data_IF_521578883800
#
_entry.id   IF_521578883800
#
_cell.length_a   1.000
_cell.length_b   1.000
_cell.length_c   1.000
_cell.angle_alpha   90.00
_cell.angle_beta   90.00
_cell.angle_gamma   90.00
#
_symmetry.space_group_name_H-M   'P 1'
#
loop_
_entity.id
_entity.type
_entity.pdbx_description
1 polymer ?
#
# COMPACT_ATOMS: atom_id res chain seq x y z
N UNK A 1 -34.81 23.07 14.95
CA UNK A 1 -33.37 23.09 15.13
C UNK A 1 -33.29 21.47 15.27
N UNK A 2 -32.76 21.21 14.03
CA UNK A 2 -32.20 20.21 13.64
C UNK A 2 -30.63 19.72 13.13
N UNK A 3 -30.12 19.58 13.91
CA UNK A 3 -28.47 19.44 13.67
C UNK A 3 -28.78 18.25 12.56
N UNK A 4 -28.66 18.02 11.62
CA UNK A 4 -27.96 16.67 10.74
C UNK A 4 -26.85 16.52 11.13
N UNK A 5 -26.93 15.28 11.59
CA UNK A 5 -25.15 14.35 11.75
C UNK A 5 -24.64 13.90 10.67
N UNK A 6 -24.53 14.63 9.74
CA UNK A 6 -23.23 13.93 8.82
C UNK A 6 -22.78 12.25 8.83
N UNK A 7 -23.40 11.50 8.94
CA UNK A 7 -22.32 10.20 8.74
C UNK A 7 -21.27 10.74 7.85
N UNK A 8 -20.28 10.44 8.23
CA UNK A 8 -18.57 10.59 7.91
C UNK A 8 -18.41 9.58 6.45
N UNK A 9 -18.92 8.95 5.52
CA UNK A 9 -18.61 7.79 5.04
C UNK A 9 -17.14 8.35 3.94
N UNK A 10 -16.59 6.67 4.46
CA UNK A 10 -15.34 6.96 3.86
C UNK A 10 -14.97 6.97 2.82
N UNK A 11 -14.56 7.93 1.51
CA UNK A 11 -14.73 7.82 0.60
C UNK A 11 -13.96 6.55 -0.25
N UNK A 12 -14.18 6.02 -1.27
CA UNK A 12 -13.99 4.67 -1.93
C UNK A 12 -12.54 5.72 -2.62
N UNK A 13 -12.91 6.96 -2.79
CA UNK A 13 -11.55 7.23 -4.00
C UNK A 13 -10.56 7.32 -3.17
N UNK A 14 -10.09 7.62 -1.79
CA UNK A 14 -8.87 7.84 -1.29
C UNK A 14 -8.01 6.40 -0.83
N UNK A 15 -8.80 5.51 -0.97
CA UNK A 15 -7.97 4.02 -0.72
C UNK A 15 -7.09 4.29 -2.54
N UNK A 16 -7.69 4.51 -3.41
CA UNK A 16 -6.85 4.08 -4.77
C UNK A 16 -5.84 5.51 -4.73
N UNK A 17 -6.35 6.59 -3.99
CA UNK A 17 -5.00 7.50 -4.05
C UNK A 17 -3.62 7.12 -3.95
N UNK A 18 -3.99 6.38 -2.47
CA UNK A 18 -3.17 5.60 -1.33
C UNK A 18 -2.10 4.46 -2.45
N UNK A 19 -3.06 3.77 -2.87
CA UNK A 19 -2.32 2.33 -4.15
C UNK A 19 -1.49 3.36 -4.86
N UNK A 20 -2.17 4.37 -5.49
CA UNK A 20 -1.15 4.94 -6.28
C UNK A 20 -0.19 6.32 -6.01
N UNK A 21 0.07 6.15 -4.78
CA UNK A 21 1.55 6.90 -4.35
C UNK A 21 2.77 6.13 -4.48
N UNK A 22 3.86 7.32 -5.12
CA UNK A 22 4.96 6.20 -5.64
C UNK A 22 5.72 6.63 -4.29
N UNK A 23 6.47 5.64 -4.23
CA UNK A 23 7.52 5.65 -3.46
C UNK A 23 9.31 5.52 -3.93
N UNK A 24 10.13 5.90 -3.42
CA UNK A 24 11.79 5.46 -4.12
C UNK A 24 12.71 4.61 -3.52
N UNK A 25 12.57 3.75 -4.19
CA UNK A 25 13.37 2.34 -3.44
C UNK A 25 15.07 2.96 -3.84
N UNK A 26 16.11 2.97 -3.16
CA UNK A 26 17.46 3.03 -2.75
C UNK A 26 18.14 2.06 -3.29
N UNK A 27 17.58 0.83 -2.73
CA UNK A 27 18.30 -0.37 -3.40
C UNK A 27 18.15 -0.78 -5.04
N UNK A 28 17.04 -0.50 -5.64
CA UNK A 28 16.71 -0.90 -7.00
C UNK A 28 17.14 0.94 -7.90
N UNK A 29 17.25 1.79 -7.18
CA UNK A 29 17.32 3.53 -7.28
C UNK A 29 16.12 3.67 -8.93
N UNK A 30 15.21 3.30 -7.88
CA UNK A 30 13.63 3.06 -9.14
C UNK A 30 12.45 4.05 -8.25
N UNK A 31 11.32 4.42 -9.04
CA UNK A 31 10.67 4.68 -8.48
C UNK A 31 9.44 3.46 -8.36
N UNK A 32 9.00 3.60 -7.82
CA UNK A 32 7.14 2.38 -7.75
C UNK A 32 6.10 2.95 -7.14
N UNK A 33 5.28 2.33 -7.77
CA UNK A 33 4.08 2.78 -7.11
C UNK A 33 3.86 1.54 -5.92
N UNK A 34 3.00 2.18 -4.36
CA UNK A 34 2.46 1.54 -3.63
C UNK A 34 1.57 0.06 -4.01
N UNK A 35 0.86 0.55 -5.39
CA UNK A 35 0.25 -0.77 -5.60
C UNK A 35 0.69 -1.80 -6.07
N UNK A 36 1.69 -1.66 -7.19
CA UNK A 36 2.84 -2.35 -8.07
C UNK A 36 3.82 -3.13 -6.72
N UNK A 37 4.10 -2.14 -6.02
CA UNK A 37 4.60 -3.07 -4.16
C UNK A 37 3.71 -3.99 -3.73
N UNK A 38 2.85 -3.80 -3.46
CA UNK A 38 1.94 -4.55 -2.66
C UNK A 38 1.36 -6.00 -3.88
N UNK A 39 1.27 -5.79 -5.12
CA UNK A 39 1.42 -6.67 -6.13
C UNK A 39 2.07 -7.74 -6.11
N UNK A 40 3.43 -7.04 -6.51
CA UNK A 40 4.91 -8.02 -6.61
C UNK A 40 4.93 -8.49 -4.97
N UNK A 41 4.59 -8.06 -4.35
CA UNK A 41 4.49 -8.87 -2.28
C UNK A 41 3.66 -10.22 -2.60
N UNK A 42 2.41 -9.51 -3.05
CA UNK A 42 1.60 -10.83 -2.76
C UNK A 42 2.12 -11.86 -3.87
N UNK A 43 2.65 -11.61 -4.96
CA UNK A 43 3.03 -12.50 -6.33
C UNK A 43 4.29 -13.38 -5.57
N UNK A 44 5.35 -12.52 -4.86
CA UNK A 44 6.26 -13.09 -4.17
C UNK A 44 6.22 -14.09 -3.27
N UNK A 45 4.73 -13.62 -2.34
CA UNK A 45 4.52 -14.61 -1.73
C UNK A 45 3.49 -15.99 -2.17
N UNK A 46 3.36 -15.89 -3.35
CA UNK A 46 2.27 -16.78 -3.94
C UNK A 46 3.49 -17.39 -4.70
N UNK A 47 4.57 -17.65 -5.15
CA UNK A 47 5.56 -17.83 -6.22
C UNK A 47 6.78 -18.00 -5.67
N UNK A 48 6.86 -17.95 -3.69
CA UNK A 48 7.87 -17.94 -3.16
C UNK A 48 9.33 -17.17 -3.13
N UNK A 49 9.22 -16.19 -4.45
CA UNK A 49 10.08 -15.26 -4.85
C UNK A 49 10.51 -14.41 -4.37
N UNK A 50 11.35 -14.06 -3.34
CA UNK A 50 11.73 -12.65 -2.30
C UNK A 50 12.37 -11.57 -3.23
N UNK A 51 12.51 -11.62 -4.45
CA UNK A 51 13.74 -10.55 -5.54
C UNK A 51 12.88 -9.26 -5.18
N UNK A 52 11.59 -9.18 -5.40
CA UNK A 52 10.33 -8.24 -5.58
C UNK A 52 11.14 -7.18 -4.85
N UNK A 53 10.96 -5.63 -5.16
CA UNK A 53 11.75 -4.80 -4.68
C UNK A 53 10.46 -4.47 -3.69
N UNK A 54 9.39 -4.38 -3.10
CA UNK A 54 8.39 -4.45 -2.18
C UNK A 54 9.43 -5.31 -0.87
N UNK A 55 9.68 -6.04 -1.43
CA UNK A 55 10.44 -7.27 -0.06
C UNK A 55 11.65 -6.49 0.35
N UNK A 56 12.61 -6.08 -0.59
CA UNK A 56 13.90 -5.64 -0.69
C UNK A 56 13.82 -4.34 0.22
N UNK A 57 13.06 -3.15 -0.06
CA UNK A 57 13.23 -2.11 0.07
C UNK A 57 12.72 -1.65 1.40
N UNK A 58 13.45 -1.18 2.07
CA UNK A 58 13.01 -0.55 3.08
C UNK A 58 11.56 0.88 3.28
N UNK A 59 11.56 1.27 2.55
CA UNK A 59 10.22 1.46 2.04
C UNK A 59 9.25 0.81 1.72
N UNK A 60 9.38 -0.35 0.88
CA UNK A 60 8.08 -1.01 0.62
C UNK A 60 8.03 -1.77 1.72
N UNK A 61 8.90 -2.41 3.32
CA UNK A 61 8.47 -2.69 4.71
C UNK A 61 7.91 -1.65 5.38
N UNK A 62 7.88 -0.92 5.07
CA UNK A 62 7.00 0.47 5.89
C UNK A 62 5.78 0.24 5.31
N UNK A 63 5.34 0.56 3.77
CA UNK A 63 4.40 0.55 3.14
C UNK A 63 3.87 -0.78 3.56
N UNK A 64 4.57 -2.05 3.22
CA UNK A 64 3.40 -3.35 3.86
C UNK A 64 2.58 -2.85 5.15
N UNK A 65 3.93 -2.40 6.27
CA UNK A 65 3.37 -2.74 7.35
C UNK A 65 2.33 -1.67 7.73
N UNK A 66 2.37 -0.15 7.25
CA UNK A 66 1.23 0.64 7.26
C UNK A 66 -0.32 0.23 6.12
N UNK A 67 0.00 -0.63 5.21
CA UNK A 67 -1.24 -0.94 4.82
C UNK A 67 -1.46 -2.10 5.23
N UNK A 68 -0.89 -3.03 6.12
CA UNK A 68 -1.71 -4.21 7.43
C UNK A 68 -2.31 -3.24 8.78
N UNK A 69 -2.01 -2.53 9.05
CA UNK A 69 -2.32 -1.28 10.06
C UNK A 69 -4.04 -0.60 9.82
N UNK A 70 -3.66 -0.58 8.17
CA UNK A 70 -5.03 0.32 7.97
C UNK A 70 -6.42 -0.94 7.37
N UNK A 71 -5.65 -1.54 6.78
CA UNK A 71 -6.54 -2.72 6.98
C UNK A 71 -6.28 -3.99 7.00
N UNK A 72 -6.90 -4.04 8.49
CA UNK A 72 -6.60 -5.39 9.48
C UNK A 72 -7.66 -6.64 8.72
N UNK A 73 -7.80 -6.84 7.92
CA UNK A 73 -9.03 -7.64 6.91
C UNK A 73 -8.27 -8.60 6.36
N UNK A 74 -7.23 -8.75 6.02
CA UNK A 74 -7.04 -10.09 5.11
C UNK A 74 -6.43 -11.15 6.36
#
# INVERSE_FOLDING_TARGET
>A
MSVRRKRNARQPGQRLKYLEDEFYCRARRRRLSLGKCLNDYCNANAFEDRKSACWRCPQGQNNRSDYSREFPSF
#
